data_IF_022969341288
#
_entry.id   IF_022969341288
#
_cell.length_a   1.000
_cell.length_b   1.000
_cell.length_c   1.000
_cell.angle_alpha   90.00
_cell.angle_beta   90.00
_cell.angle_gamma   90.00
#
_symmetry.space_group_name_H-M   'P 1'
#
loop_
_entity.id
_entity.type
_entity.pdbx_description
1 polymer ?
#
# COMPACT_ATOMS: atom_id res chain seq x y z
N UNK A 1 2.67 4.74 0.66
CA UNK A 1 0.99 4.57 0.48
C UNK A 1 0.51 5.30 -0.31
N UNK A 2 0.97 6.30 -1.08
CA UNK A 2 0.65 7.61 -1.81
C UNK A 2 0.23 7.35 -3.00
N UNK A 3 -1.60 7.69 -3.11
CA UNK A 3 -1.71 8.66 -2.94
C UNK A 3 -3.17 8.95 -2.07
N UNK A 4 -3.27 7.46 -1.42
CA UNK A 4 -4.05 7.36 -0.37
C UNK A 4 -3.64 7.50 1.37
N UNK A 5 -2.78 7.31 1.79
CA UNK A 5 -1.70 7.65 2.49
C UNK A 5 -0.72 8.57 2.73
N UNK A 6 -0.40 9.79 3.63
CA UNK A 6 0.76 10.67 3.19
C UNK A 6 1.35 10.61 4.84
N UNK A 7 2.31 11.12 4.55
CA UNK A 7 3.07 10.70 5.64
C UNK A 7 3.34 12.13 6.52
N UNK A 8 4.08 12.21 8.20
CA UNK A 8 3.17 13.23 9.08
C UNK A 8 3.72 14.56 8.08
N UNK A 9 4.89 14.52 7.30
CA UNK A 9 5.47 16.15 7.18
C UNK A 9 4.53 16.47 5.95
N UNK A 10 3.83 15.69 5.15
CA UNK A 10 3.02 16.16 4.17
C UNK A 10 1.96 16.93 4.67
N UNK A 11 1.31 18.11 3.93
CA UNK A 11 0.34 19.26 4.56
C UNK A 11 -0.82 18.46 4.48
N UNK A 12 -1.26 17.02 3.88
CA UNK A 12 -2.24 16.15 3.26
C UNK A 12 -1.93 14.93 4.92
N UNK A 13 -0.83 14.94 5.60
CA UNK A 13 -0.55 13.93 6.69
C UNK A 13 -2.17 13.01 7.37
N UNK A 14 -1.93 12.21 6.98
CA UNK A 14 -2.99 10.29 7.49
C UNK A 14 -2.78 10.33 8.28
N UNK A 15 -3.33 10.29 9.37
CA UNK A 15 -3.85 9.23 10.29
C UNK A 15 -4.35 7.68 10.02
N UNK A 16 -4.02 6.50 10.70
CA UNK A 16 -4.75 5.29 10.78
C UNK A 16 -5.14 4.90 11.62
N UNK A 17 -6.48 4.26 11.98
CA UNK A 17 -6.58 3.19 13.20
C UNK A 17 -5.85 1.36 13.02
N UNK A 18 -5.17 1.07 13.51
CA UNK A 18 -5.14 -0.25 13.24
C UNK A 18 -5.51 -1.21 14.34
N UNK A 19 -6.94 -2.60 13.59
CA UNK A 19 -6.82 -3.58 14.51
C UNK A 19 -6.20 -4.55 14.64
N UNK A 20 -6.22 -5.23 15.82
CA UNK A 20 -5.20 -6.76 15.35
C UNK A 20 -5.85 -7.58 14.84
N UNK A 21 -4.74 -8.64 14.02
CA UNK A 21 -4.91 -9.49 13.29
C UNK A 21 -5.77 -10.89 13.88
N UNK A 22 -6.73 -11.12 15.46
CA UNK A 22 -6.76 -11.88 15.57
C UNK A 22 -7.58 -12.53 15.14
N UNK A 23 -8.85 -11.99 15.02
CA UNK A 23 -10.15 -13.30 14.55
C UNK A 23 -10.60 -12.87 13.07
N UNK A 24 -9.77 -11.79 12.21
CA UNK A 24 -10.26 -11.58 10.87
C UNK A 24 -9.23 -12.01 10.02
N UNK A 25 -10.13 -12.68 9.10
CA UNK A 25 -9.41 -12.99 7.57
C UNK A 25 -9.26 -11.87 6.50
N UNK A 26 -7.93 -11.60 6.24
CA UNK A 26 -7.83 -10.30 4.98
C UNK A 26 -8.27 -10.54 3.84
N UNK A 27 -8.93 -9.64 3.60
CA UNK A 27 -9.71 -9.81 1.83
C UNK A 27 -9.26 -8.96 1.23
N UNK A 28 -8.95 -9.27 -0.52
CA UNK A 28 -8.07 -8.34 -1.43
C UNK A 28 -8.29 -6.99 -0.92
N UNK A 29 -7.54 -5.84 -0.96
CA UNK A 29 -7.70 -4.49 -1.51
C UNK A 29 -7.65 -3.82 0.50
N UNK A 30 -7.76 -5.12 1.42
CA UNK A 30 -6.91 -4.60 2.92
C UNK A 30 -5.63 -3.84 2.42
N UNK A 31 -5.54 -3.30 3.85
CA UNK A 31 -4.19 -2.58 4.41
C UNK A 31 -3.81 -3.73 5.55
N UNK A 32 -3.04 -4.47 5.48
CA UNK A 32 -2.52 -5.11 6.40
C UNK A 32 -1.08 -4.30 7.08
N UNK A 33 -0.99 -4.14 7.98
CA UNK A 33 0.71 -3.81 8.67
C UNK A 33 1.12 -4.93 8.75
N UNK A 34 3.08 -4.93 8.60
CA UNK A 34 3.52 -6.15 9.07
C UNK A 34 5.08 -5.32 9.08
N UNK A 35 5.86 -6.11 9.63
CA UNK A 35 7.41 -5.90 9.64
C UNK A 35 8.33 -6.47 9.02
N UNK A 36 9.55 -5.95 8.58
CA UNK A 36 10.36 -6.52 7.17
C UNK A 36 10.91 -6.99 8.51
N UNK A 37 11.18 -8.30 8.16
CA UNK A 37 12.70 -8.64 9.07
C UNK A 37 13.97 -8.16 8.74
N UNK A 38 14.65 -8.26 7.57
CA UNK A 38 15.62 -7.70 7.25
C UNK A 38 15.94 -6.05 7.79
N UNK A 39 14.88 -5.29 8.59
CA UNK A 39 15.54 -4.05 8.78
C UNK A 39 14.44 -3.44 10.26
N UNK A 40 13.48 -4.36 10.61
CA UNK A 40 12.89 -4.08 11.29
C UNK A 40 11.39 -2.58 11.29
N UNK A 41 11.36 -2.65 9.75
CA UNK A 41 10.56 -1.20 9.41
C UNK A 41 9.13 -1.86 9.12
N UNK A 42 8.04 -1.17 9.95
CA UNK A 42 7.13 -1.14 9.57
C UNK A 42 6.04 -0.75 8.23
N UNK A 43 5.79 -1.72 7.69
CA UNK A 43 5.25 -1.64 6.19
C UNK A 43 3.72 -1.67 6.42
N UNK A 44 3.30 -0.83 5.34
CA UNK A 44 1.92 -0.90 4.91
C UNK A 44 1.04 -1.00 3.89
N UNK A 45 1.03 -2.06 3.27
CA UNK A 45 0.78 -1.93 1.84
C UNK A 45 -0.84 -2.85 1.75
N UNK A 46 -1.19 -2.87 0.31
CA UNK A 46 -2.59 -3.27 0.05
C UNK A 46 -2.13 -4.74 -0.37
N UNK A 47 -3.03 -5.44 0.14
CA UNK A 47 -3.36 -6.89 -0.20
C UNK A 47 -3.96 -7.17 -1.24
N UNK A 48 -2.99 -7.83 -2.19
CA UNK A 48 -3.38 -8.13 -3.99
C UNK A 48 -4.28 -9.30 -3.80
N UNK A 49 -3.83 -10.35 -3.25
CA UNK A 49 -3.85 -11.95 -3.29
C UNK A 49 -3.18 -12.51 -1.87
N UNK A 50 -3.38 -13.90 -1.68
CA UNK A 50 -3.23 -14.33 -0.81
C UNK A 50 -3.37 -16.41 -1.35
N UNK A 51 -2.17 -16.72 -0.41
CA UNK A 51 -2.66 -18.20 -0.17
C UNK A 51 -2.39 -18.74 0.88
N UNK A 52 -2.28 -19.97 1.27
CA UNK A 52 -2.35 -20.73 2.62
C UNK A 52 -1.17 -20.34 3.73
N UNK A 53 -0.42 -19.59 2.91
CA UNK A 53 1.35 -19.57 3.81
C UNK A 53 1.61 -17.99 3.26
N UNK A 54 1.30 -17.31 2.49
CA UNK A 54 1.33 -15.93 2.40
C UNK A 54 0.69 -14.87 1.99
N UNK A 55 0.91 -13.53 1.96
CA UNK A 55 -0.26 -12.75 2.11
C UNK A 55 1.09 -11.46 0.86
N UNK A 56 0.34 -11.38 -0.39
CA UNK A 56 1.13 -10.92 -1.63
C UNK A 56 0.66 -9.23 -1.75
N UNK A 57 1.00 -8.52 -1.34
CA UNK A 57 1.22 -7.00 -0.85
C UNK A 57 1.99 -6.49 -1.86
N UNK A 58 1.25 -5.26 -1.90
CA UNK A 58 1.72 -3.93 -2.81
C UNK A 58 1.43 -2.59 -2.18
N UNK A 59 2.57 -1.95 -2.26
CA UNK A 59 2.25 0.08 -2.02
C UNK A 59 1.35 0.47 -2.95
N UNK A 60 0.91 1.30 -3.14
CA UNK A 60 -0.47 1.90 -4.07
C UNK A 60 0.70 2.54 -5.17
N UNK A 61 1.86 3.28 -4.84
CA UNK A 61 2.72 3.85 -5.54
C UNK A 61 4.18 3.05 -5.76
N UNK A 62 3.89 1.53 -5.89
CA UNK A 62 5.04 0.71 -6.38
C UNK A 62 4.98 -0.37 -7.36
N UNK A 63 5.53 -0.55 -8.13
CA UNK A 63 5.57 -1.60 -9.28
C UNK A 63 5.49 -2.74 -8.59
N UNK A 64 6.43 -3.14 -7.75
CA UNK A 64 6.96 -4.44 -7.24
C UNK A 64 6.40 -4.55 -6.03
N UNK A 65 5.38 -5.80 -5.85
CA UNK A 65 4.64 -6.20 -4.19
C UNK A 65 5.90 -6.84 -3.43
N UNK A 66 5.46 -7.06 -2.44
CA UNK A 66 6.09 -7.61 -1.33
C UNK A 66 5.47 -9.55 -1.13
N UNK A 67 5.90 -10.46 -0.96
CA UNK A 67 5.08 -11.79 -0.20
C UNK A 67 5.96 -11.50 0.47
N UNK A 68 4.84 -11.68 2.18
CA UNK A 68 4.61 -11.36 2.83
C UNK A 68 4.00 -12.83 3.60
N UNK A 69 5.17 -13.47 4.69
CA UNK A 69 4.84 -14.72 5.40
C UNK A 69 3.30 -13.93 6.69
N UNK A 70 2.34 -15.23 6.52
CA UNK A 70 0.95 -14.39 7.02
C UNK A 70 1.75 -13.88 8.58
N UNK A 71 2.34 -14.63 9.11
CA UNK A 71 2.64 -14.70 10.77
C UNK A 71 3.50 -13.65 10.90
N UNK A 72 3.92 -12.46 9.92
CA UNK A 72 4.48 -11.41 10.17
C UNK A 72 3.39 -10.07 9.75
N UNK A 73 2.61 -10.38 9.72
CA UNK A 73 1.01 -9.48 9.62
C UNK A 73 0.12 -9.56 10.93
N UNK A 74 0.17 -8.36 11.83
CA UNK A 74 0.02 -8.59 13.05
C UNK A 74 -1.32 -7.16 13.50
N UNK A 75 -1.82 -6.72 12.26
CA UNK A 75 -2.76 -5.84 12.18
C UNK A 75 -3.45 -5.51 10.99
N UNK A 76 -4.28 -4.35 10.68
CA UNK A 76 -4.68 -4.26 9.25
C UNK A 76 -5.37 -2.56 9.76
N UNK A 77 -5.60 -1.96 8.86
CA UNK A 77 -6.48 -0.79 8.73
C UNK A 77 -7.48 -0.67 8.34
N UNK A 78 -8.63 -0.32 9.87
CA UNK A 78 -10.24 -0.30 8.86
C UNK A 78 -10.58 1.24 9.16
N UNK A 79 -9.70 2.32 9.30
CA UNK A 79 -10.06 3.77 9.58
C UNK A 79 -8.69 4.82 9.22
N UNK A 80 -9.45 5.79 8.39
CA UNK A 80 -8.47 6.30 7.73
C UNK A 80 -8.61 8.15 8.04
N UNK A 81 -7.73 8.78 8.73
CA UNK A 81 -7.96 10.25 9.05
C UNK A 81 -7.49 11.10 7.59
N UNK A 82 -7.94 11.69 7.05
CA UNK A 82 -7.37 12.68 6.31
C UNK A 82 -7.82 14.37 6.10
N UNK A 83 -7.63 15.17 5.94
CA UNK A 83 -7.91 16.42 5.76
C UNK A 83 -9.52 16.78 6.60
N UNK A 84 -9.45 16.31 8.04
CA UNK A 84 -10.47 16.79 8.64
C UNK A 84 -12.16 15.58 8.73
N UNK A 85 -11.49 14.66 7.83
CA UNK A 85 -12.77 13.25 7.82
C UNK A 85 -11.88 12.26 8.04
N UNK A 86 -13.20 11.17 8.86
CA UNK A 86 -12.73 9.73 8.74
C UNK A 86 -13.22 9.10 7.83
N UNK A 87 -12.84 7.94 7.13
CA UNK A 87 -13.05 7.12 5.91
C UNK A 87 -13.00 5.70 6.73
N UNK A 88 -14.07 4.98 6.30
CA UNK A 88 -13.78 3.15 6.86
C UNK A 88 -13.44 2.89 5.77
N UNK A 89 -12.39 1.61 5.55
CA UNK A 89 -12.05 0.78 4.62
C UNK A 89 -13.03 -0.03 4.13
N UNK A 90 -14.21 -0.08 4.83
CA UNK A 90 -15.00 -0.87 4.59
C UNK A 90 -16.49 -0.29 3.66
N UNK A 91 -16.07 1.09 3.71
CA UNK A 91 -17.06 1.88 3.12
C UNK A 91 -17.19 1.72 1.34
N UNK A 92 -18.41 1.66 0.83
CA UNK A 92 -18.50 1.60 -0.76
C UNK A 92 -17.73 2.63 -1.42
N UNK A 93 -17.39 3.84 -0.95
CA UNK A 93 -16.29 4.13 -1.38
C UNK A 93 -14.92 4.03 -2.09
N UNK A 94 -14.60 3.55 -0.81
CA UNK A 94 -13.53 3.21 -0.13
C UNK A 94 -12.91 1.76 -1.66
N UNK A 95 -14.47 1.05 -1.51
CA UNK A 95 -14.25 -0.23 -2.02
C UNK A 95 -14.22 -0.07 -3.33
N UNK A 96 -14.81 0.92 -3.98
CA UNK A 96 -14.91 1.29 -5.42
C UNK A 96 -13.36 2.20 -5.69
N UNK A 97 -12.62 2.84 -5.48
CA UNK A 97 -11.25 3.14 -5.38
C UNK A 97 -10.53 1.89 -5.47
N UNK A 98 -10.18 1.33 -4.57
CA UNK A 98 -9.81 -0.02 -4.99
C UNK A 98 -9.79 -0.78 -5.89
N UNK A 99 -11.16 -0.83 -6.32
CA UNK A 99 -11.11 -1.70 -7.64
C UNK A 99 -10.91 -0.70 -8.85
N UNK A 100 -10.99 0.72 -8.57
CA UNK A 100 -10.36 1.40 -9.89
C UNK A 100 -8.97 1.68 -9.74
N UNK A 101 -8.20 1.66 -8.44
CA UNK A 101 -6.80 1.62 -8.53
C UNK A 101 -6.39 -0.33 -8.91
N UNK A 102 -6.89 -1.04 -8.86
CA UNK A 102 -6.34 -2.20 -8.84
C UNK A 102 -6.20 -2.69 -10.42
N UNK A 103 -7.65 -2.21 -10.98
CA UNK A 103 -7.62 -2.24 -12.89
C UNK A 103 -6.74 -1.53 -13.63
N UNK A 104 -6.33 -0.26 -12.85
CA UNK A 104 -5.91 0.61 -13.62
C UNK A 104 -4.14 0.73 -13.46
N UNK A 105 -3.83 -0.43 -12.62
CA UNK A 105 -2.84 -1.11 -12.39
C UNK A 105 -1.97 -1.18 -13.84
N UNK A 106 -2.74 -1.79 -15.06
CA UNK A 106 -2.22 -2.33 -15.84
C UNK A 106 -2.11 -1.19 -16.84
N UNK A 107 -2.35 -0.16 -16.75
CA UNK A 107 -2.21 0.55 -17.64
C UNK A 107 -1.09 1.41 -16.48
N UNK A 108 -1.19 1.84 -15.37
CA UNK A 108 -0.31 2.66 -14.83
C UNK A 108 1.35 1.73 -14.58
N UNK A 109 1.28 0.49 -14.73
CA UNK A 109 2.87 0.08 -14.59
C UNK A 109 3.25 0.25 -15.67
N UNK A 110 3.12 0.28 -17.12
CA UNK A 110 4.08 1.06 -18.42
C UNK A 110 4.62 2.30 -18.01
N UNK A 111 3.71 2.89 -17.48
CA UNK A 111 4.14 4.53 -17.46
C UNK A 111 4.89 4.48 -16.35
N UNK A 112 4.61 3.78 -15.15
CA UNK A 112 5.89 3.66 -14.01
C UNK A 112 6.89 3.17 -14.06
N UNK A 113 7.25 2.23 -15.13
CA UNK A 113 8.08 1.10 -15.57
C UNK A 113 9.34 2.22 -16.28
N UNK A 114 8.52 3.48 -17.26
CA UNK A 114 8.95 4.50 -18.57
C UNK A 114 9.51 5.47 -17.18
N UNK A 115 8.66 5.84 -16.92
CA UNK A 115 9.50 7.05 -15.67
C UNK A 115 10.72 6.56 -15.12
N UNK A 116 11.06 5.38 -14.35
CA UNK A 116 11.92 4.56 -13.70
C UNK A 116 12.86 4.77 -14.88
N UNK A 117 12.86 4.44 -16.02
CA UNK A 117 13.71 4.30 -16.87
C UNK A 117 14.17 5.65 -17.35
N UNK A 118 13.71 7.20 -17.32
CA UNK A 118 13.89 8.05 -17.53
C UNK A 118 14.36 8.72 -16.05
N UNK A 119 14.12 8.05 -15.06
CA UNK A 119 15.10 8.42 -14.03
C UNK A 119 16.66 7.90 -14.09
N UNK A 120 16.54 6.76 -14.47
CA UNK A 120 17.81 6.42 -14.41
C UNK A 120 18.73 7.19 -15.85
N UNK A 121 18.17 7.37 -16.82
CA UNK A 121 18.58 8.34 -18.01
C UNK A 121 19.05 9.61 -17.56
N UNK A 122 18.17 10.14 -16.38
CA UNK A 122 18.34 11.46 -16.12
C UNK A 122 19.64 11.78 -15.06
N UNK A 123 19.59 10.58 -14.28
CA UNK A 123 20.78 10.04 -13.15
C UNK A 123 22.32 10.35 -14.02
N UNK A 124 22.58 9.47 -14.80
CA UNK A 124 23.61 9.15 -15.72
C UNK A 124 24.06 10.36 -16.67
N UNK A 125 23.10 11.72 -16.73
CA UNK A 125 23.26 12.83 -17.66
C UNK A 125 23.84 14.32 -16.44
N UNK A 126 23.04 13.99 -14.76
CA UNK A 126 23.19 14.91 -14.22
C UNK A 126 24.61 14.38 -13.29
N UNK A 127 24.55 13.26 -13.39
CA UNK A 127 25.55 12.65 -12.03
C UNK A 127 27.13 12.88 -13.23
N UNK A 128 27.15 13.76 -14.29
CA UNK A 128 28.21 13.66 -14.99
C UNK A 128 28.68 15.39 -14.79
#
# INVERSE_FOLDING_TARGET
>A
MRPLLYDKNHPKATQIYLEPLTHHQLAIGDIPIFQKQSNGQLVLHRLIASDDDYYYTRGDNCVYGEKVPREQVFGYVTKIYRNGKWFSTDSKAYQAYVLVWRHSFWFRKPLMLFRQQLSKLKRKIIGK
#
